data_IF_864746815968
#
_entry.id   IF_864746815968
#
_cell.length_a   1.000
_cell.length_b   1.000
_cell.length_c   1.000
_cell.angle_alpha   90.00
_cell.angle_beta   90.00
_cell.angle_gamma   90.00
#
_symmetry.space_group_name_H-M   'P 1'
#
loop_
_entity.id
_entity.type
_entity.pdbx_description
1 polymer ?
#
# COMPACT_ATOMS: atom_id res chain seq x y z
N UNK A 1 8.53 16.23 7.41
CA UNK A 1 9.87 16.12 6.99
C UNK A 1 9.91 15.65 5.94
N UNK A 2 11.27 15.82 4.98
CA UNK A 2 11.97 14.89 3.96
C UNK A 2 12.89 14.28 4.58
N UNK A 3 13.01 13.33 4.23
CA UNK A 3 13.67 11.39 4.53
C UNK A 3 14.06 11.02 3.26
N UNK A 4 15.70 10.79 3.11
CA UNK A 4 16.12 9.85 2.39
C UNK A 4 15.61 8.43 2.36
N UNK A 5 16.11 7.77 0.78
CA UNK A 5 15.53 6.43 1.06
C UNK A 5 15.83 5.46 2.12
N UNK A 6 15.03 4.81 2.96
CA UNK A 6 15.38 4.33 4.08
C UNK A 6 15.59 4.57 5.14
N UNK A 7 16.37 6.11 5.35
CA UNK A 7 15.86 7.04 6.41
C UNK A 7 15.07 6.75 7.52
N UNK A 8 16.01 6.22 8.81
CA UNK A 8 14.66 6.25 9.62
C UNK A 8 13.77 7.61 10.37
N UNK A 9 12.54 6.98 10.63
CA UNK A 9 11.59 7.95 10.64
C UNK A 9 11.71 7.90 12.24
N UNK A 10 11.69 9.03 12.87
CA UNK A 10 11.88 9.58 14.33
C UNK A 10 10.65 10.63 14.58
N UNK A 11 9.92 11.30 13.58
CA UNK A 11 8.80 12.70 13.86
C UNK A 11 7.90 11.29 13.71
N UNK A 12 6.43 12.11 14.47
CA UNK A 12 5.23 11.90 14.31
C UNK A 12 5.22 12.95 13.37
N UNK A 13 3.47 12.21 12.88
CA UNK A 13 2.72 13.37 11.45
C UNK A 13 3.31 12.74 10.39
N UNK A 14 2.80 13.65 9.37
CA UNK A 14 3.56 13.76 7.95
C UNK A 14 4.93 13.91 7.89
N UNK A 15 5.45 12.82 7.31
CA UNK A 15 6.44 12.75 6.68
C UNK A 15 6.74 12.41 5.22
N UNK A 16 7.78 13.04 4.24
CA UNK A 16 7.90 12.41 3.29
C UNK A 16 8.99 11.49 2.80
N UNK A 17 9.14 10.24 2.17
CA UNK A 17 10.13 9.89 2.22
C UNK A 17 10.29 10.16 0.47
N UNK A 18 11.94 9.76 0.20
CA UNK A 18 11.89 10.33 -1.04
C UNK A 18 12.42 9.05 -1.78
N UNK A 19 11.78 8.34 -2.60
CA UNK A 19 11.87 7.15 -3.26
C UNK A 19 11.95 7.33 -4.92
N UNK A 20 12.46 6.10 -5.25
CA UNK A 20 12.18 6.20 -6.90
C UNK A 20 10.63 5.72 -6.94
N UNK A 21 10.25 6.23 -8.11
CA UNK A 21 8.69 5.31 -8.52
C UNK A 21 8.69 4.32 -9.06
N UNK A 22 8.88 3.32 -8.72
CA UNK A 22 9.04 1.52 -8.94
C UNK A 22 8.12 1.10 -7.60
N UNK A 23 7.35 0.81 -7.76
CA UNK A 23 6.17 0.53 -6.62
C UNK A 23 7.22 -0.41 -5.55
N UNK A 24 7.90 -1.71 -5.74
CA UNK A 24 8.34 -2.72 -4.31
C UNK A 24 9.81 -1.74 -4.49
N UNK A 25 10.33 -1.19 -5.20
CA UNK A 25 11.26 -0.43 -4.42
C UNK A 25 10.88 0.55 -3.46
N UNK A 26 9.80 1.61 -4.01
CA UNK A 26 9.52 2.66 -3.00
C UNK A 26 9.01 2.63 -1.87
N UNK A 27 7.93 0.99 -1.58
CA UNK A 27 7.66 0.67 -0.70
C UNK A 27 8.54 -0.19 0.21
N UNK A 28 9.89 -0.52 0.08
CA UNK A 28 10.78 -1.46 0.38
C UNK A 28 11.37 -0.33 1.39
N UNK A 29 11.96 1.27 0.71
CA UNK A 29 12.57 2.19 1.43
C UNK A 29 11.46 2.78 2.49
N UNK A 30 10.22 2.97 1.88
CA UNK A 30 9.36 3.16 3.17
C UNK A 30 9.62 1.98 4.57
N UNK A 31 9.11 0.90 4.20
CA UNK A 31 9.22 -0.15 4.79
C UNK A 31 10.12 -0.44 6.20
N UNK A 32 11.85 -0.14 5.44
CA UNK A 32 12.83 -0.24 5.64
C UNK A 32 12.75 0.92 6.91
N UNK A 33 12.54 2.56 6.45
CA UNK A 33 12.40 3.45 7.04
C UNK A 33 11.35 3.44 8.35
N UNK A 34 10.61 2.45 8.30
CA UNK A 34 9.60 1.57 9.57
C UNK A 34 8.17 1.75 9.39
N UNK A 35 7.90 1.75 8.41
CA UNK A 35 6.78 1.92 7.93
C UNK A 35 5.52 0.15 8.19
N UNK A 36 4.70 0.39 9.12
CA UNK A 36 4.22 -0.76 9.46
C UNK A 36 3.07 -1.68 8.90
N UNK A 37 2.43 -0.70 7.69
CA UNK A 37 1.35 -1.09 7.24
C UNK A 37 0.98 -0.35 5.94
N UNK A 38 0.97 -0.62 4.89
CA UNK A 38 1.02 0.11 3.23
C UNK A 38 -0.67 0.38 2.64
N UNK A 39 -0.89 1.37 2.46
CA UNK A 39 -2.05 1.93 1.56
C UNK A 39 -1.54 1.76 0.33
N UNK A 40 -2.16 0.82 -0.65
CA UNK A 40 -1.22 0.66 -1.87
C UNK A 40 -2.06 0.92 -3.36
N UNK A 41 -2.67 1.94 -3.89
CA UNK A 41 -3.58 2.11 -4.55
C UNK A 41 -3.16 1.94 -5.98
N UNK A 42 -4.20 1.22 -6.64
CA UNK A 42 -4.30 0.77 -8.02
C UNK A 42 -5.46 1.06 -8.98
N UNK A 43 -4.96 1.05 -10.13
CA UNK A 43 -6.14 1.29 -11.04
C UNK A 43 -5.99 0.74 -12.50
N UNK A 44 -5.04 0.10 -12.05
CA UNK A 44 -4.35 -1.36 -13.49
C UNK A 44 -4.68 -2.43 -12.49
N UNK A 45 -4.82 -3.17 -11.29
CA UNK A 45 -4.65 -4.22 -11.34
C UNK A 45 -3.29 -4.64 -10.09
N UNK A 46 -2.32 -3.81 -9.99
CA UNK A 46 -1.42 -4.14 -9.50
C UNK A 46 -1.80 -5.17 -8.26
N UNK A 47 -1.34 -5.68 -8.00
CA UNK A 47 -1.57 -7.01 -7.01
C UNK A 47 -0.02 -6.99 -5.54
N UNK A 48 0.08 -5.53 -5.54
CA UNK A 48 1.53 -5.36 -4.72
C UNK A 48 0.83 -5.99 -2.97
N UNK A 49 1.95 -6.74 -2.43
CA UNK A 49 2.22 -7.55 -1.22
C UNK A 49 3.71 -6.86 -1.06
N UNK A 50 3.17 -7.07 0.41
CA UNK A 50 4.81 -6.43 0.95
C UNK A 50 5.10 -7.50 2.52
N UNK A 51 5.69 -8.44 2.48
CA UNK A 51 6.05 -9.37 3.38
C UNK A 51 6.33 -9.20 4.75
N UNK A 52 7.30 -7.96 4.72
CA UNK A 52 7.56 -6.99 5.77
C UNK A 52 6.44 -6.15 6.47
N UNK A 53 5.69 -6.28 5.78
CA UNK A 53 4.48 -5.18 6.08
C UNK A 53 3.25 -5.23 5.68
N UNK A 54 2.03 -5.29 6.22
CA UNK A 54 1.21 -5.67 5.42
C UNK A 54 0.52 -4.22 4.51
N UNK A 55 0.55 -4.96 3.54
CA UNK A 55 -0.24 -4.08 1.82
C UNK A 55 -1.80 -4.20 1.90
N UNK A 56 -2.44 -3.35 2.22
CA UNK A 56 -4.18 -2.64 2.02
C UNK A 56 -4.41 -2.28 0.30
N UNK A 57 -4.40 -3.08 -0.51
CA UNK A 57 -4.74 -2.99 -1.81
C UNK A 57 -5.80 -1.70 -2.32
N UNK A 58 -5.92 -0.66 -2.39
CA UNK A 58 -6.84 0.25 -2.63
C UNK A 58 -7.35 0.12 -4.19
N UNK A 59 -8.41 -0.14 -4.71
CA UNK A 59 -9.39 -0.04 -6.34
C UNK A 59 -9.64 1.50 -6.26
N UNK A 60 -8.91 2.15 -7.22
CA UNK A 60 -9.61 3.28 -7.59
C UNK A 60 -10.77 3.10 -8.61
N UNK A 61 -11.32 2.34 -8.67
CA UNK A 61 -12.55 1.65 -9.83
C UNK A 61 -13.04 0.44 -9.58
N UNK A 62 -14.40 1.18 -9.62
CA UNK A 62 -15.58 -0.37 -9.20
C UNK A 62 -15.38 -1.71 -10.51
N UNK A 63 -15.18 -1.13 -11.64
CA UNK A 63 -14.98 -2.76 -12.78
C UNK A 63 -13.66 -3.11 -12.43
N UNK A 64 -12.43 -2.60 -11.97
CA UNK A 64 -11.30 -3.71 -12.18
C UNK A 64 -11.70 -4.24 -10.71
N UNK A 65 -12.13 -3.42 -9.17
CA UNK A 65 -12.36 -4.27 -8.15
C UNK A 65 -13.04 -5.27 -8.58
N UNK A 66 -14.27 -5.31 -9.03
CA UNK A 66 -15.11 -6.64 -9.50
C UNK A 66 -14.74 -7.62 -9.75
N UNK A 67 -13.53 -7.56 -11.04
CA UNK A 67 -12.71 -8.42 -12.16
C UNK A 67 -11.70 -8.83 -10.93
N UNK A 68 -10.86 -8.39 -9.88
CA UNK A 68 -9.98 -9.05 -9.14
C UNK A 68 -10.54 -8.42 -7.53
N UNK A 69 -11.51 -9.37 -7.19
CA UNK A 69 -12.24 -9.24 -5.66
C UNK A 69 -11.34 -9.40 -4.62
N UNK A 70 -10.54 -10.58 -5.60
CA UNK A 70 -9.97 -11.81 -4.87
C UNK A 70 -8.56 -11.28 -4.23
N UNK A 71 -7.97 -10.56 -5.14
CA UNK A 71 -7.04 -9.67 -4.78
C UNK A 71 -7.03 -8.02 -4.33
N UNK A 72 -8.19 -7.48 -4.06
CA UNK A 72 -8.37 -6.22 -3.47
C UNK A 72 -8.67 -5.86 -2.27
N UNK A 73 -8.55 -4.84 -1.69
CA UNK A 73 -9.04 -5.24 0.25
C UNK A 73 -10.26 -4.07 -0.04
N UNK A 74 -10.02 -2.86 -0.85
CA UNK A 74 -11.11 -1.87 -0.79
C UNK A 74 -11.52 -1.04 -1.85
N UNK A 75 -12.86 -1.67 -2.16
CA UNK A 75 -13.03 -0.27 -3.74
C UNK A 75 -13.08 0.64 -3.09
N UNK A 76 -12.22 1.62 -3.66
CA UNK A 76 -12.75 3.49 -3.72
C UNK A 76 -13.24 3.72 -4.85
N UNK A 77 -13.67 2.99 -6.04
CA UNK A 77 -14.49 2.89 -7.24
C UNK A 77 -16.03 3.81 -6.69
N UNK A 78 -16.20 3.49 -5.87
CA UNK A 78 -17.26 3.87 -5.10
C UNK A 78 -17.86 5.45 -5.11
N UNK A 79 -16.97 6.20 -4.67
CA UNK A 79 -16.97 7.58 -4.35
C UNK A 79 -17.14 8.07 -6.40
N UNK A 80 -16.94 7.74 -7.30
CA UNK A 80 -17.13 7.71 -8.90
C UNK A 80 -18.52 7.28 -8.80
N UNK A 81 -18.80 6.40 -8.50
CA UNK A 81 -19.90 5.66 -8.55
C UNK A 81 -21.46 6.30 -7.74
N UNK A 82 -20.81 7.50 -7.03
CA UNK A 82 -21.93 8.27 -6.37
C UNK A 82 -22.50 7.60 -5.00
N UNK A 83 -22.05 6.26 -4.43
CA UNK A 83 -22.39 5.35 -3.29
C UNK A 83 -21.97 5.96 -2.06
N UNK A 84 -20.85 6.50 -1.90
CA UNK A 84 -20.05 7.33 -1.10
C UNK A 84 -19.31 8.77 -1.05
N UNK A 85 -19.11 9.35 -0.09
CA UNK A 85 -18.28 10.85 -0.33
C UNK A 85 -16.62 10.00 -0.15
N UNK A 86 -15.89 11.07 -0.36
CA UNK A 86 -14.17 10.82 -0.23
C UNK A 86 -13.89 10.74 1.52
N UNK A 87 -14.90 11.73 2.08
CA UNK A 87 -14.63 11.48 3.53
C UNK A 87 -15.44 10.03 4.27
N UNK A 88 -16.45 9.40 3.66
CA UNK A 88 -17.04 8.37 4.10
C UNK A 88 -15.94 7.28 3.76
N UNK A 89 -15.15 7.10 2.58
CA UNK A 89 -14.53 6.40 2.19
C UNK A 89 -13.36 6.42 2.86
N UNK A 90 -12.85 7.82 3.08
CA UNK A 90 -11.11 7.94 3.85
C UNK A 90 -11.76 7.20 5.52
N UNK A 91 -12.97 7.44 6.03
CA UNK A 91 -12.94 6.67 7.36
C UNK A 91 -13.33 5.25 7.07
N UNK A 92 -13.49 4.52 6.26
CA UNK A 92 -13.84 3.16 5.42
C UNK A 92 -12.13 2.82 6.00
N UNK A 93 -11.55 3.41 5.05
CA UNK A 93 -9.97 2.61 4.39
C UNK A 93 -9.15 3.17 5.80
N UNK A 94 -9.36 4.15 6.75
CA UNK A 94 -9.04 4.02 8.19
C UNK A 94 -9.66 2.97 9.20
N UNK A 95 -10.62 2.81 9.41
CA UNK A 95 -11.21 1.46 9.82
C UNK A 95 -10.49 0.24 9.54
N UNK A 96 -10.15 0.03 8.43
CA UNK A 96 -9.38 -1.20 7.29
C UNK A 96 -8.29 -1.37 8.06
N UNK A 97 -7.34 0.12 8.19
CA UNK A 97 -6.25 0.10 8.74
C UNK A 97 -6.00 -0.34 9.97
N UNK A 98 -6.92 0.10 10.91
CA UNK A 98 -6.66 -0.65 12.18
C UNK A 98 -7.19 -2.08 12.37
N UNK A 99 -7.92 -2.41 11.32
CA UNK A 99 -8.28 -4.10 11.67
C UNK A 99 -6.76 -4.52 11.39
N UNK A 100 -6.13 -4.46 10.25
CA UNK A 100 -5.31 -5.20 9.78
C UNK A 100 -3.81 -4.83 10.99
N UNK A 101 -3.69 -3.45 11.06
CA UNK A 101 -3.05 -2.97 12.09
C UNK A 101 -3.30 -4.02 13.89
N UNK A 102 -4.48 -4.31 13.73
CA UNK A 102 -5.10 -5.56 14.95
C UNK A 102 -4.80 -7.02 14.47
N UNK A 103 -3.98 -7.42 13.45
CA UNK A 103 -4.10 -8.60 12.69
C UNK A 103 -4.95 -9.29 11.83
N UNK A 104 -5.70 -8.89 11.58
CA UNK A 104 -6.81 -8.74 10.32
C UNK A 104 -5.70 -9.22 8.86
N UNK A 105 -5.56 -10.54 8.38
CA UNK A 105 -4.44 -10.04 6.94
C UNK A 105 -5.35 -9.35 5.86
N UNK A 106 -4.44 -9.12 4.98
CA UNK A 106 -4.55 -8.65 3.55
C UNK A 106 -5.07 -9.70 3.05
N UNK A 107 -5.70 -9.59 1.73
CA UNK A 107 -5.84 -10.37 0.38
C UNK A 107 -4.03 -10.91 0.31
N UNK A 108 -3.31 -10.12 0.15
CA UNK A 108 -1.89 -10.54 -0.05
C UNK A 108 -1.66 -11.21 0.85
N UNK A 109 -1.53 -11.14 2.01
CA UNK A 109 -0.95 -11.95 3.43
C UNK A 109 -1.77 -13.62 3.25
N UNK A 110 -2.78 -13.37 2.93
CA UNK A 110 -3.92 -15.06 3.20
C UNK A 110 -3.45 -15.49 1.52
N UNK A 111 -2.96 -15.16 0.77
CA UNK A 111 -2.21 -16.09 -0.26
C UNK A 111 -0.73 -15.77 -0.40
N UNK A 112 0.16 -15.89 0.64
CA UNK A 112 1.84 -15.54 1.39
C UNK A 112 2.19 -14.95 0.25
N UNK A 113 1.84 -13.68 -0.64
CA UNK A 113 2.25 -12.93 -1.61
C UNK A 113 2.97 -12.16 -0.76
N UNK A 114 4.14 -11.69 -1.75
CA UNK A 114 4.82 -10.43 -1.43
C UNK A 114 6.31 -10.97 -0.86
N UNK A 115 6.90 -12.20 -1.03
CA UNK A 115 8.50 -12.27 -0.84
C UNK A 115 9.01 -11.78 -1.97
N UNK A 116 8.65 -11.60 -3.00
CA UNK A 116 9.76 -11.16 -4.08
C UNK A 116 9.24 -9.50 -4.48
N UNK A 117 8.70 -9.15 -3.18
CA UNK A 117 8.69 -7.26 -3.31
C UNK A 117 9.05 -6.20 -2.59
N UNK A 118 10.01 -7.16 -1.75
CA UNK A 118 11.20 -6.60 -0.94
C UNK A 118 12.12 -6.21 -1.86
N UNK A 119 12.46 -5.41 -2.57
CA UNK A 119 13.33 -4.75 -3.33
C UNK A 119 14.09 -3.50 -3.04
N UNK A 120 15.38 -4.06 -2.54
CA UNK A 120 16.27 -2.76 -2.48
C UNK A 120 16.82 -1.85 -3.07
N UNK A 121 16.31 -0.81 -3.45
CA UNK A 121 16.84 0.54 -4.75
C UNK A 121 18.51 0.03 -4.64
N UNK A 122 19.22 -0.51 -6.20
CA UNK A 122 20.43 -0.95 -6.88
C UNK A 122 20.53 0.62 -7.66
N UNK A 123 21.71 1.63 -7.01
CA UNK A 123 21.91 2.94 -7.35
C UNK A 123 23.08 2.62 -8.50
N UNK A 124 23.81 1.75 -8.36
CA UNK A 124 24.45 1.47 -9.59
C UNK A 124 24.15 0.48 -11.35
N UNK A 125 24.46 1.19 -12.01
CA UNK A 125 24.70 0.31 -13.09
C UNK A 125 24.92 -1.34 -12.94
N UNK A 126 23.48 -2.22 -13.52
CA UNK A 126 23.33 -3.41 -13.29
C UNK A 126 23.28 -3.76 -14.68
N UNK A 127 23.78 -5.01 -15.05
CA UNK A 127 24.44 -5.56 -16.32
C UNK A 127 23.43 -6.56 -16.80
#
# INVERSE_FOLDING_TARGET
DVLNYAEPVTKKGFVFMDTPGYDPVAATGQVAGGAKLVCFTTGRGSVFGCKPSPSIKLATNTPMFRRMEEDMDINCGTILDGDESVQDCGQRIFAQMLKTASGEPTKSESFDFGGAEFAPWVLRATM
#
